data_IF_840923613683
#
_entry.id   IF_840923613683
#
_cell.length_a   1.000
_cell.length_b   1.000
_cell.length_c   1.000
_cell.angle_alpha   90.00
_cell.angle_beta   90.00
_cell.angle_gamma   90.00
#
_symmetry.space_group_name_H-M   'P 1'
#
loop_
_entity.id
_entity.type
_entity.pdbx_description
1 polymer ?
#
# COMPACT_ATOMS: atom_id res chain seq x y z
N UNK A 1 -7.09 28.15 -58.33
CA UNK A 1 -8.64 27.46 -57.44
C UNK A 1 -7.75 26.38 -56.65
N UNK A 2 -8.06 26.48 -55.23
CA UNK A 2 -7.51 25.17 -54.55
C UNK A 2 -8.28 23.56 -54.94
N UNK A 3 -7.15 22.83 -55.25
CA UNK A 3 -8.02 21.50 -54.67
C UNK A 3 -7.81 21.07 -53.78
N UNK A 4 -9.07 21.14 -52.79
CA UNK A 4 -9.18 20.38 -51.83
C UNK A 4 -9.59 18.97 -51.74
N UNK A 5 -8.59 18.52 -51.75
CA UNK A 5 -8.52 16.72 -51.14
C UNK A 5 -9.74 16.36 -49.95
N UNK A 6 -10.82 15.95 -50.02
CA UNK A 6 -11.44 15.14 -48.83
C UNK A 6 -10.27 14.50 -48.36
N UNK A 7 -10.12 14.59 -46.81
CA UNK A 7 -9.58 14.29 -45.72
C UNK A 7 -10.44 12.87 -45.28
N UNK A 8 -9.74 11.95 -45.10
CA UNK A 8 -10.82 10.65 -44.56
C UNK A 8 -10.74 11.00 -43.13
N UNK A 9 -11.78 11.96 -42.90
CA UNK A 9 -12.19 11.52 -41.70
C UNK A 9 -13.08 10.27 -41.43
N UNK A 10 -12.73 9.84 -40.24
CA UNK A 10 -13.16 8.02 -39.70
C UNK A 10 -12.12 7.28 -39.61
N UNK A 11 -11.05 7.28 -38.73
CA UNK A 11 -10.55 6.03 -38.60
C UNK A 11 -11.14 6.01 -36.70
N UNK A 12 -12.46 5.40 -37.04
CA UNK A 12 -12.97 4.69 -35.44
C UNK A 12 -12.43 3.43 -35.53
N UNK A 13 -11.44 3.52 -34.36
CA UNK A 13 -11.42 2.28 -33.37
C UNK A 13 -11.19 1.09 -34.60
N UNK A 14 -10.04 0.98 -35.18
CA UNK A 14 -9.15 -0.63 -35.55
C UNK A 14 -8.66 -0.85 -34.41
N UNK A 15 -9.07 -0.93 -33.08
CA UNK A 15 -8.64 -1.88 -31.88
C UNK A 15 -8.14 -3.19 -32.51
N UNK A 16 -6.57 -3.29 -32.75
CA UNK A 16 -5.82 -4.69 -33.23
C UNK A 16 -7.10 -5.58 -32.47
N UNK A 17 -7.24 -6.86 -33.19
CA UNK A 17 -8.34 -7.57 -32.58
C UNK A 17 -7.06 -8.51 -31.77
N UNK A 18 -7.63 -8.27 -30.62
CA UNK A 18 -7.07 -8.76 -29.33
C UNK A 18 -6.67 -10.08 -29.17
N UNK A 19 -5.58 -11.24 -29.37
CA UNK A 19 -5.57 -12.97 -29.34
C UNK A 19 -6.72 -13.22 -28.37
N UNK A 20 -7.34 -14.67 -28.60
CA UNK A 20 -8.23 -15.49 -27.90
C UNK A 20 -7.82 -15.33 -26.38
N UNK A 21 -6.42 -15.37 -26.38
CA UNK A 21 -5.88 -15.03 -24.98
C UNK A 21 -6.06 -14.09 -24.39
N UNK A 22 -5.84 -12.68 -25.45
CA UNK A 22 -5.53 -11.29 -24.06
C UNK A 22 -7.12 -11.03 -24.45
N UNK A 23 -8.30 -11.44 -24.74
CA UNK A 23 -9.57 -11.24 -24.75
C UNK A 23 -10.25 -12.11 -23.51
N UNK A 24 -9.80 -13.06 -23.20
CA UNK A 24 -9.97 -14.05 -21.64
C UNK A 24 -9.40 -13.41 -20.82
N UNK A 25 -8.01 -12.94 -20.66
CA UNK A 25 -7.19 -12.46 -19.56
C UNK A 25 -8.52 -10.92 -19.37
N UNK A 26 -8.38 -10.03 -20.39
CA UNK A 26 -9.26 -8.79 -20.10
C UNK A 26 -10.28 -9.39 -19.74
N UNK A 27 -11.47 -10.15 -19.93
CA UNK A 27 -12.37 -10.61 -19.25
C UNK A 27 -12.30 -10.98 -18.12
N UNK A 28 -11.48 -11.61 -17.83
CA UNK A 28 -10.99 -12.19 -16.08
C UNK A 28 -10.63 -11.11 -15.32
N UNK A 29 -9.98 -10.08 -15.84
CA UNK A 29 -9.53 -9.02 -15.47
C UNK A 29 -10.64 -7.68 -14.96
N UNK A 30 -12.16 -7.52 -15.99
CA UNK A 30 -12.92 -6.86 -15.78
C UNK A 30 -14.01 -7.33 -14.54
N UNK A 31 -14.12 -9.53 -14.65
CA UNK A 31 -14.92 -9.44 -13.67
C UNK A 31 -14.44 -9.17 -12.30
N UNK A 32 -12.77 -9.51 -12.12
CA UNK A 32 -12.26 -8.97 -11.07
C UNK A 32 -12.64 -7.73 -10.19
N UNK A 33 -12.87 -6.79 -11.57
CA UNK A 33 -12.29 -5.57 -11.40
C UNK A 33 -14.11 -4.81 -10.96
N UNK A 34 -15.29 -5.79 -11.32
CA UNK A 34 -15.70 -5.36 -10.94
C UNK A 34 -16.36 -5.64 -9.66
N UNK A 35 -15.71 -6.79 -9.16
CA UNK A 35 -15.83 -7.35 -7.75
C UNK A 35 -14.75 -6.53 -6.74
N UNK A 36 -14.17 -5.47 -7.29
CA UNK A 36 -13.67 -4.85 -6.28
C UNK A 36 -14.58 -3.59 -6.18
N UNK A 37 -15.13 -3.06 -7.43
CA UNK A 37 -16.06 -1.77 -7.40
C UNK A 37 -16.86 -2.00 -6.29
N UNK A 38 -17.86 -3.53 -7.00
CA UNK A 38 -18.76 -3.75 -6.16
C UNK A 38 -18.87 -3.63 -4.45
N UNK A 39 -17.58 -4.40 -4.39
CA UNK A 39 -16.77 -4.65 -2.41
C UNK A 39 -16.65 -3.21 -2.13
N UNK A 40 -16.06 -1.83 -3.18
CA UNK A 40 -15.90 -0.74 -2.61
C UNK A 40 -17.29 0.11 -2.87
N UNK A 41 -18.07 0.16 -3.33
CA UNK A 41 -19.45 0.23 -3.69
C UNK A 41 -20.34 0.14 -2.23
N UNK A 42 -20.25 -1.36 -1.68
CA UNK A 42 -20.88 -1.87 -0.70
C UNK A 42 -20.36 -1.45 0.70
N UNK A 43 -18.68 -0.97 0.62
CA UNK A 43 -17.98 -0.25 2.00
C UNK A 43 -18.59 1.34 2.10
N UNK A 44 -18.58 1.62 1.08
CA UNK A 44 -19.03 2.97 1.10
C UNK A 44 -20.36 3.66 1.47
N UNK A 45 -21.33 2.73 0.92
CA UNK A 45 -22.81 2.66 1.38
C UNK A 45 -22.79 1.94 2.84
N UNK A 46 -22.10 1.64 3.29
CA UNK A 46 -22.00 0.82 4.85
C UNK A 46 -21.82 1.93 5.93
N UNK A 47 -20.90 2.85 5.38
CA UNK A 47 -20.02 4.22 5.78
C UNK A 47 -20.64 5.16 5.71
N UNK A 48 -21.75 5.25 5.11
CA UNK A 48 -23.07 6.32 5.09
C UNK A 48 -23.78 6.23 5.77
N UNK A 49 -24.27 4.74 5.66
CA UNK A 49 -25.13 4.39 6.94
C UNK A 49 -24.48 4.46 7.89
N UNK A 50 -23.36 3.88 8.61
CA UNK A 50 -22.84 4.38 9.49
C UNK A 50 -23.05 5.52 10.41
N UNK A 51 -22.33 6.70 9.44
CA UNK A 51 -22.21 8.04 9.96
C UNK A 51 -23.68 8.63 9.91
N UNK A 52 -24.83 8.14 9.02
CA UNK A 52 -26.14 8.84 9.40
C UNK A 52 -26.49 8.33 10.78
N UNK A 53 -26.41 6.68 11.13
CA UNK A 53 -26.70 6.25 12.47
C UNK A 53 -26.58 7.16 13.40
N UNK A 54 -24.91 7.64 12.89
CA UNK A 54 -24.44 7.99 14.40
C UNK A 54 -25.17 9.40 14.36
N UNK A 55 -25.25 10.34 13.23
CA UNK A 55 -25.50 11.71 13.38
C UNK A 55 -27.35 12.29 13.57
N UNK A 56 -27.83 10.67 13.59
CA UNK A 56 -29.17 10.32 13.71
C UNK A 56 -29.57 9.93 15.23
N UNK A 57 -28.44 9.47 15.52
CA UNK A 57 -28.92 8.50 17.25
C UNK A 57 -29.70 7.69 17.21
N UNK A 58 -29.60 7.11 15.51
CA UNK A 58 -30.64 5.61 15.33
C UNK A 58 -29.91 4.38 16.07
N UNK A 59 -30.84 3.60 17.23
CA UNK A 59 -30.42 2.78 17.93
C UNK A 59 -30.66 1.38 17.20
N UNK A 60 -29.40 0.23 17.19
CA UNK A 60 -29.59 -0.75 16.63
C UNK A 60 -29.31 -0.68 15.40
N UNK A 61 -28.90 0.18 14.93
CA UNK A 61 -27.96 -0.15 13.50
C UNK A 61 -27.00 -0.71 13.14
N UNK A 62 -25.77 -0.35 14.35
CA UNK A 62 -24.40 -1.26 14.59
C UNK A 62 -24.91 -2.40 15.00
N UNK A 63 -25.63 -2.95 15.63
CA UNK A 63 -25.93 -4.17 15.93
C UNK A 63 -26.92 -4.99 15.03
N UNK A 64 -28.01 -4.46 13.90
CA UNK A 64 -28.46 -5.18 12.86
C UNK A 64 -27.36 -5.37 12.10
N UNK A 65 -26.27 -3.95 11.68
CA UNK A 65 -25.36 -4.52 10.93
C UNK A 65 -23.98 -6.06 11.34
N UNK A 66 -23.96 -6.01 12.25
CA UNK A 66 -23.43 -6.87 13.25
C UNK A 66 -23.93 -8.02 13.12
N UNK A 67 -24.90 -8.00 13.55
CA UNK A 67 -25.60 -9.90 13.30
C UNK A 67 -25.92 -9.93 11.57
N UNK A 68 -25.86 -9.02 11.14
CA UNK A 68 -26.57 -9.67 9.21
C UNK A 68 -25.20 -9.97 8.66
N UNK A 69 -24.16 -9.21 9.11
CA UNK A 69 -22.90 -8.95 7.92
C UNK A 69 -21.85 -9.67 8.48
N UNK A 70 -21.63 -9.68 10.02
CA UNK A 70 -20.56 -10.23 10.50
C UNK A 70 -20.71 -10.82 11.97
N UNK A 71 -22.02 -11.78 12.00
CA UNK A 71 -22.42 -12.65 12.96
C UNK A 71 -21.46 -13.77 13.74
N UNK A 72 -20.15 -13.61 13.22
CA UNK A 72 -19.41 -14.92 14.21
C UNK A 72 -18.47 -13.88 14.80
N UNK A 73 -18.45 -12.57 14.68
CA UNK A 73 -17.36 -11.55 15.68
C UNK A 73 -17.65 -11.49 16.89
N UNK A 74 -17.18 -11.66 17.53
CA UNK A 74 -16.97 -11.43 19.07
C UNK A 74 -16.62 -10.20 19.78
N UNK A 75 -16.56 -9.26 18.65
CA UNK A 75 -16.35 -7.93 19.65
C UNK A 75 -17.67 -7.26 19.81
N UNK A 76 -17.56 -5.86 19.93
CA UNK A 76 -18.64 -5.02 20.02
C UNK A 76 -19.51 -4.36 19.13
N UNK A 77 -20.34 -3.98 19.01
CA UNK A 77 -21.02 -4.07 17.25
C UNK A 77 -20.31 -2.68 17.01
N UNK A 78 -20.03 -1.45 17.89
CA UNK A 78 -18.90 -0.44 16.89
C UNK A 78 -17.71 -0.99 16.34
N UNK A 79 -16.93 -1.92 17.40
CA UNK A 79 -15.86 -2.94 16.58
C UNK A 79 -16.08 -3.68 15.29
N UNK A 80 -17.33 -4.27 15.43
CA UNK A 80 -17.68 -4.82 14.14
C UNK A 80 -18.11 -4.17 12.84
N UNK A 81 -18.93 -2.82 13.21
CA UNK A 81 -19.44 -2.11 12.16
C UNK A 81 -17.32 -1.53 11.42
N UNK A 82 -16.31 -0.98 12.03
CA UNK A 82 -15.63 -0.83 11.45
C UNK A 82 -14.37 -1.81 10.97
N UNK A 83 -14.58 -3.11 11.75
CA UNK A 83 -13.67 -4.54 11.18
C UNK A 83 -14.65 -4.65 9.64
N UNK A 84 -15.71 -4.46 9.51
CA UNK A 84 -16.44 -4.69 8.21
C UNK A 84 -16.20 -3.63 7.42
N UNK A 85 -16.38 -2.32 7.37
CA UNK A 85 -15.53 -1.46 6.47
C UNK A 85 -14.09 -1.97 6.04
N UNK A 86 -13.02 -2.10 6.73
CA UNK A 86 -11.85 -2.70 6.47
C UNK A 86 -11.84 -3.91 6.13
N UNK A 87 -12.55 -5.33 6.35
CA UNK A 87 -12.55 -6.24 5.59
C UNK A 87 -12.92 -5.90 4.03
N UNK A 88 -14.17 -4.93 3.91
CA UNK A 88 -13.94 -4.50 2.43
C UNK A 88 -13.78 -3.46 2.08
N UNK A 89 -12.48 -2.74 2.44
CA UNK A 89 -11.96 -1.75 1.83
C UNK A 89 -10.44 -2.79 1.29
N UNK A 90 -9.97 -3.59 2.59
CA UNK A 90 -9.01 -5.04 1.95
C UNK A 90 -8.95 -5.71 1.38
N UNK A 91 -10.70 -6.18 0.77
CA UNK A 91 -11.02 -7.16 -0.42
C UNK A 91 -10.34 -5.84 -1.45
N UNK A 92 -11.08 -4.72 -1.75
CA UNK A 92 -11.40 -4.11 -2.61
C UNK A 92 -9.61 -4.06 -2.80
N UNK A 93 -8.90 -3.91 -1.99
CA UNK A 93 -7.35 -3.30 -2.61
C UNK A 93 -6.73 -4.51 -3.32
N UNK A 94 -7.03 -5.80 -2.53
CA UNK A 94 -6.59 -7.22 -2.68
C UNK A 94 -6.84 -7.32 -3.82
N UNK A 95 -8.07 -7.16 -4.33
CA UNK A 95 -9.21 -7.52 -5.98
C UNK A 95 -7.90 -6.94 -6.84
N UNK A 96 -8.05 -5.05 -6.60
CA UNK A 96 -7.46 -3.99 -7.76
C UNK A 96 -5.96 -4.74 -8.06
N UNK A 97 -5.12 -5.46 -6.84
CA UNK A 97 -3.88 -5.77 -7.13
C UNK A 97 -3.67 -7.36 -7.69
N UNK A 98 -5.09 -8.22 -7.40
CA UNK A 98 -5.00 -9.39 -8.58
C UNK A 98 -5.15 -9.06 -10.23
N UNK A 99 -5.98 -7.78 -10.21
CA UNK A 99 -6.85 -7.40 -11.56
C UNK A 99 -5.90 -7.28 -12.24
N UNK A 100 -4.42 -6.78 -11.20
CA UNK A 100 -3.47 -6.16 -12.22
C UNK A 100 -2.23 -6.69 -12.46
N UNK A 101 -2.08 -8.16 -11.96
CA UNK A 101 -1.24 -9.11 -12.15
C UNK A 101 -1.81 -9.90 -13.20
N UNK A 102 -2.94 -9.94 -13.11
CA UNK A 102 -3.74 -11.21 -14.03
C UNK A 102 -3.17 -10.48 -15.43
N UNK A 103 -3.53 -8.87 -15.52
CA UNK A 103 -3.43 -8.06 -17.05
C UNK A 103 -1.44 -8.23 -17.62
N UNK A 104 -0.90 -8.52 -16.44
CA UNK A 104 0.48 -8.38 -16.58
C UNK A 104 1.00 -10.28 -16.66
N UNK A 105 0.00 -11.03 -16.96
CA UNK A 105 0.18 -12.40 -16.78
C UNK A 105 1.38 -12.80 -15.36
N UNK A 106 1.32 -12.59 -14.54
CA UNK A 106 2.34 -12.68 -13.51
C UNK A 106 1.95 -13.83 -13.03
N UNK A 107 2.49 -14.96 -12.26
CA UNK A 107 2.68 -16.41 -11.59
C UNK A 107 2.09 -15.55 -10.17
N UNK A 108 2.56 -14.61 -9.42
CA UNK A 108 2.13 -14.08 -8.05
C UNK A 108 0.60 -13.96 -8.16
N UNK A 109 -0.02 -13.27 -9.04
CA UNK A 109 -1.25 -12.82 -9.67
C UNK A 109 -2.59 -14.28 -8.75
N UNK A 110 -1.95 -15.71 -9.42
CA UNK A 110 -2.62 -16.19 -9.18
C UNK A 110 -2.63 -16.85 -7.69
N UNK A 111 -1.35 -16.96 -7.18
CA UNK A 111 -1.14 -17.19 -5.61
C UNK A 111 -1.67 -16.78 -5.01
N UNK A 112 -2.08 -14.89 -5.17
CA UNK A 112 -2.65 -13.43 -4.00
C UNK A 112 -4.40 -13.92 -4.85
N UNK A 113 -4.63 -14.62 -5.42
CA UNK A 113 -5.82 -14.69 -6.43
C UNK A 113 -6.60 -16.30 -5.35
N UNK A 114 -5.99 -17.50 -5.19
CA UNK A 114 -6.30 -18.24 -4.11
C UNK A 114 -5.90 -17.76 -2.93
N UNK A 115 -4.92 -17.79 -2.52
CA UNK A 115 -4.72 -16.73 -1.25
C UNK A 115 -6.30 -15.94 -0.31
N UNK A 116 -6.68 -15.36 -1.51
CA UNK A 116 -7.45 -14.07 -1.33
C UNK A 116 -8.99 -15.01 -1.17
N UNK A 117 -9.26 -16.37 -2.06
CA UNK A 117 -10.21 -16.88 -2.06
C UNK A 117 -10.42 -17.76 -1.19
N UNK A 118 -9.07 -18.32 -0.41
CA UNK A 118 -9.30 -18.94 0.74
C UNK A 118 -9.33 -18.12 1.79
N UNK A 119 -9.06 -17.44 1.66
CA UNK A 119 -8.91 -16.12 3.34
C UNK A 119 -10.57 -15.58 3.11
N UNK A 120 -11.24 -15.51 2.18
CA UNK A 120 -12.01 -15.01 2.17
C UNK A 120 -13.28 -16.33 2.59
N UNK A 121 -12.80 -17.61 2.27
CA UNK A 121 -14.19 -18.53 2.92
C UNK A 121 -13.35 -18.70 4.05
N UNK A 122 -12.35 -18.79 4.99
CA UNK A 122 -12.17 -18.83 6.17
C UNK A 122 -12.39 -17.38 7.13
N UNK A 123 -12.58 -16.34 6.41
CA UNK A 123 -13.70 -15.26 6.75
C UNK A 123 -15.54 -15.53 6.68
N UNK A 124 -15.78 -15.99 5.71
CA UNK A 124 -17.45 -16.32 5.91
C UNK A 124 -17.32 -17.69 6.80
N UNK A 125 -17.15 -18.46 6.93
CA UNK A 125 -17.04 -19.67 8.11
C UNK A 125 -17.00 -19.01 9.14
N UNK A 126 -15.92 -18.48 9.65
CA UNK A 126 -15.01 -18.36 10.97
C UNK A 126 -16.17 -16.96 11.58
N UNK A 127 -15.84 -16.05 10.92
CA UNK A 127 -16.20 -14.78 11.56
C UNK A 127 -18.01 -14.34 11.04
N UNK A 128 -18.41 -14.86 9.92
CA UNK A 128 -19.79 -15.18 9.24
C UNK A 128 -19.66 -13.56 8.09
N UNK A 129 -18.73 -13.45 7.68
CA UNK A 129 -18.22 -12.45 6.58
C UNK A 129 -19.22 -11.63 5.54
N UNK A 130 -20.81 -11.84 5.37
CA UNK A 130 -21.30 -12.25 4.12
C UNK A 130 -21.23 -11.29 3.11
N UNK A 131 -20.75 -10.33 2.98
CA UNK A 131 -19.92 -9.34 2.23
C UNK A 131 -18.71 -10.05 1.36
N UNK A 132 -18.42 -11.10 1.77
CA UNK A 132 -17.23 -11.85 1.18
C UNK A 132 -17.19 -12.61 -0.14
N UNK A 133 -18.90 -12.74 0.18
CA UNK A 133 -19.59 -13.77 -1.19
C UNK A 133 -19.35 -12.40 -2.74
N UNK A 134 -19.29 -11.41 -2.76
CA UNK A 134 -18.59 -10.67 -3.97
C UNK A 134 -17.54 -10.66 -3.97
N UNK A 135 -16.22 -11.16 -3.36
CA UNK A 135 -15.14 -11.61 -3.83
C UNK A 135 -15.27 -12.73 -4.40
N UNK A 136 -15.74 -13.91 -3.52
CA UNK A 136 -15.78 -14.87 -3.75
C UNK A 136 -16.40 -15.72 -5.43
N UNK A 137 -17.04 -14.92 -5.83
CA UNK A 137 -18.17 -14.66 -7.66
C UNK A 137 -17.16 -14.44 -7.62
N UNK A 138 -16.45 -12.87 -7.73
CA UNK A 138 -15.51 -12.58 -8.53
C UNK A 138 -14.00 -13.67 -9.01
N UNK A 139 -13.57 -13.98 -7.65
CA UNK A 139 -12.44 -14.93 -8.06
C UNK A 139 -12.59 -16.59 -8.56
N UNK A 140 -13.97 -16.62 -8.45
CA UNK A 140 -14.56 -17.96 -8.82
C UNK A 140 -14.66 -17.86 -10.86
N UNK A 141 -15.19 -16.66 -10.76
CA UNK A 141 -15.65 -16.42 -11.94
C UNK A 141 -14.24 -16.18 -12.47
N UNK A 142 -13.99 -15.11 -12.41
CA UNK A 142 -11.97 -15.44 -12.59
C UNK A 142 -11.31 -16.80 -12.76
N UNK A 143 -11.09 -17.52 -12.15
CA UNK A 143 -10.38 -18.77 -11.79
C UNK A 143 -11.15 -19.39 -12.93
N UNK A 144 -12.65 -19.66 -13.09
CA UNK A 144 -13.15 -20.49 -14.51
C UNK A 144 -12.90 -20.02 -15.51
N UNK A 145 -12.87 -18.37 -15.74
CA UNK A 145 -12.11 -18.52 -17.26
C UNK A 145 -10.64 -18.26 -17.20
N UNK A 146 -10.03 -18.64 -16.49
CA UNK A 146 -8.35 -19.00 -16.69
C UNK A 146 -8.13 -20.04 -17.03
N UNK A 147 -9.14 -21.14 -15.97
CA UNK A 147 -8.38 -22.67 -15.98
C UNK A 147 -7.92 -23.19 -17.04
N UNK A 148 -8.53 -22.75 -18.27
CA UNK A 148 -7.89 -23.41 -19.37
C UNK A 148 -6.54 -23.16 -19.75
N UNK A 149 -6.32 -22.05 -19.71
CA UNK A 149 -5.15 -21.38 -19.80
C UNK A 149 -4.25 -21.07 -18.95
N UNK A 150 -3.83 -21.92 -17.83
CA UNK A 150 -3.12 -21.82 -16.25
C UNK A 150 -1.60 -21.72 -17.13
N UNK A 151 -0.80 -21.78 -18.41
CA UNK A 151 0.27 -21.78 -18.66
C UNK A 151 0.27 -20.38 -19.48
N UNK A 152 -0.48 -19.48 -19.14
CA UNK A 152 0.06 -17.96 -19.18
C UNK A 152 0.39 -17.55 -18.38
N UNK A 153 0.19 -17.78 -17.04
CA UNK A 153 1.19 -17.30 -15.94
C UNK A 153 2.69 -17.75 -16.16
N UNK A 154 3.27 -16.67 -16.34
CA UNK A 154 4.95 -17.50 -16.52
C UNK A 154 6.09 -16.22 -15.99
N UNK A 155 7.32 -16.62 -15.54
CA UNK A 155 7.95 -15.72 -14.69
C UNK A 155 8.44 -14.83 -15.88
N UNK A 156 8.25 -13.20 -15.57
CA UNK A 156 8.26 -12.49 -16.46
C UNK A 156 10.24 -12.63 -17.13
N UNK A 157 10.07 -12.42 -18.20
CA UNK A 157 11.52 -12.31 -19.21
C UNK A 157 12.15 -11.05 -19.02
N UNK A 158 11.23 -10.30 -18.87
CA UNK A 158 11.37 -8.54 -18.61
C UNK A 158 12.17 -8.62 -17.29
N UNK A 159 11.25 -8.96 -16.41
CA UNK A 159 12.33 -9.00 -14.94
C UNK A 159 13.41 -9.94 -14.85
N UNK A 160 13.49 -10.95 -15.47
CA UNK A 160 14.58 -12.41 -15.30
C UNK A 160 15.51 -11.50 -15.73
N UNK A 161 15.94 -10.65 -17.36
CA UNK A 161 16.78 -9.72 -18.10
C UNK A 161 17.22 -8.58 -17.01
N UNK A 162 15.77 -7.65 -16.66
CA UNK A 162 16.51 -6.58 -16.32
C UNK A 162 17.16 -6.90 -14.46
N UNK A 163 17.23 -7.96 -13.75
CA UNK A 163 17.59 -8.28 -12.57
C UNK A 163 18.70 -9.10 -12.67
N UNK A 164 19.37 -9.99 -13.70
CA UNK A 164 20.64 -9.99 -14.50
C UNK A 164 21.46 -9.21 -14.56
N UNK A 165 20.91 -8.06 -15.09
CA UNK A 165 21.45 -6.99 -15.55
C UNK A 165 22.18 -6.54 -14.20
N UNK A 166 21.05 -5.75 -13.88
CA UNK A 166 21.13 -4.81 -12.25
C UNK A 166 22.33 -5.75 -11.39
N UNK A 167 22.15 -7.25 -11.48
CA UNK A 167 23.20 -7.99 -10.54
C UNK A 167 24.69 -8.38 -11.10
N UNK A 168 24.67 -8.19 -12.50
CA UNK A 168 25.70 -8.43 -13.41
C UNK A 168 26.77 -6.77 -13.48
N UNK A 169 27.32 -6.55 -12.34
CA UNK A 169 28.51 -5.88 -12.56
C UNK A 169 29.04 -5.32 -11.14
N UNK A 170 30.02 -4.49 -10.88
CA UNK A 170 30.24 -4.10 -9.47
C UNK A 170 29.45 -2.93 -9.13
N UNK A 171 28.59 -2.43 -9.95
CA UNK A 171 27.44 -1.12 -9.33
C UNK A 171 26.23 -1.68 -8.37
N UNK A 172 26.21 -3.27 -8.69
CA UNK A 172 24.92 -4.04 -7.79
C UNK A 172 25.49 -3.74 -5.77
N UNK A 173 26.84 -4.59 -6.25
CA UNK A 173 28.01 -5.16 -5.07
C UNK A 173 28.12 -3.34 -4.16
N UNK A 174 28.78 -2.23 -4.95
CA UNK A 174 29.09 -1.20 -4.47
C UNK A 174 27.63 -0.73 -3.87
N UNK A 175 26.27 -0.27 -4.32
CA UNK A 175 25.04 0.06 -3.96
C UNK A 175 25.00 -0.70 -2.40
N UNK A 176 24.84 -1.91 -2.31
CA UNK A 176 24.65 -2.48 -1.18
C UNK A 176 25.83 -2.84 -0.04
N UNK A 177 26.78 -2.13 -0.20
CA UNK A 177 28.00 -1.87 0.56
C UNK A 177 27.68 -0.31 0.88
N UNK A 178 27.08 0.45 0.25
CA UNK A 178 27.03 1.34 0.61
C UNK A 178 25.63 2.16 1.35
N UNK A 179 24.58 0.92 1.08
CA UNK A 179 23.90 1.28 1.77
C UNK A 179 23.62 0.63 2.69
N UNK A 180 24.56 -0.66 3.44
CA UNK A 180 24.57 -1.33 4.75
C UNK A 180 25.58 -0.75 5.37
N UNK A 181 26.72 -0.06 5.02
CA UNK A 181 27.30 0.65 5.30
C UNK A 181 27.13 2.19 6.28
N UNK A 182 26.25 2.66 5.34
CA UNK A 182 25.27 3.86 6.03
C UNK A 182 24.29 3.38 6.90
N UNK A 183 23.45 1.89 6.90
CA UNK A 183 22.91 2.16 7.64
C UNK A 183 23.44 1.52 8.98
N UNK A 184 24.64 0.47 8.89
CA UNK A 184 25.21 0.40 10.03
C UNK A 184 26.26 1.52 10.90
N UNK A 185 26.25 2.42 10.21
CA UNK A 185 26.74 3.87 10.75
C UNK A 185 25.84 4.93 11.22
N UNK A 186 24.78 4.57 10.98
CA UNK A 186 23.94 5.38 11.10
C UNK A 186 23.03 4.32 12.88
N UNK A 187 23.14 3.21 12.50
CA UNK A 187 23.32 1.93 13.82
C UNK A 187 24.04 2.41 14.83
N UNK A 188 25.55 2.85 14.79
CA UNK A 188 26.40 3.07 15.67
C UNK A 188 26.21 4.14 16.17
N UNK A 189 25.92 5.55 15.21
CA UNK A 189 25.48 6.53 15.64
C UNK A 189 24.59 6.86 17.20
N UNK A 190 23.20 5.87 16.23
CA UNK A 190 22.22 5.99 17.51
C UNK A 190 22.74 5.44 18.91
N UNK A 191 23.42 4.04 18.86
CA UNK A 191 24.15 3.65 19.72
C UNK A 191 24.90 4.45 20.61
N UNK A 192 25.80 5.17 20.46
CA UNK A 192 26.94 5.62 21.15
C UNK A 192 26.10 7.30 21.40
N UNK A 193 25.07 7.85 20.32
CA UNK A 193 24.48 9.07 21.19
C UNK A 193 23.44 8.87 21.98
N UNK A 194 22.77 7.57 22.45
CA UNK A 194 22.21 6.98 23.40
C UNK A 194 22.32 6.34 24.37
N UNK A 195 23.56 5.47 24.45
CA UNK A 195 24.19 4.68 25.72
C UNK A 195 24.64 5.67 27.09
N UNK A 196 24.69 7.03 26.59
CA UNK A 196 24.74 7.78 27.72
C UNK A 196 24.00 8.25 28.55
N UNK A 197 23.07 8.38 28.04
CA UNK A 197 21.60 8.50 28.46
C UNK A 197 20.84 7.28 29.47
N UNK A 198 21.24 5.84 28.92
CA UNK A 198 20.96 4.58 29.62
C UNK A 198 22.57 4.59 30.66
N UNK A 199 22.98 5.30 30.93
CA UNK A 199 23.38 4.45 31.97
C UNK A 199 23.37 4.96 33.44
N UNK A 200 22.43 5.92 33.39
CA UNK A 200 22.20 6.46 34.81
C UNK A 200 21.01 6.21 35.60
N UNK A 201 20.36 4.86 35.11
CA UNK A 201 19.48 4.42 35.40
C UNK A 201 18.98 2.96 35.16
N UNK A 202 18.16 1.85 36.42
CA UNK A 202 18.15 0.15 36.72
C UNK A 202 17.98 -0.03 35.30
N UNK A 203 18.17 -1.73 35.56
CA UNK A 203 17.91 -2.66 34.47
C UNK A 203 16.74 -2.71 33.22
N UNK A 204 15.53 -1.67 33.80
CA UNK A 204 14.74 -1.51 32.45
C UNK A 204 15.30 -0.99 31.44
N UNK A 205 16.45 -0.11 31.42
CA UNK A 205 17.15 0.62 30.67
C UNK A 205 17.74 -0.06 29.51
N UNK A 206 18.03 -1.59 29.29
CA UNK A 206 18.83 -2.16 27.91
C UNK A 206 17.61 -2.35 27.02
N UNK A 207 16.43 -2.19 27.49
CA UNK A 207 15.38 -2.80 26.48
C UNK A 207 14.59 -1.66 25.52
N UNK A 208 15.06 -0.22 26.28
CA UNK A 208 14.75 1.12 25.65
C UNK A 208 15.96 1.50 24.48
N UNK A 209 17.03 1.06 24.70
CA UNK A 209 17.94 1.46 23.96
C UNK A 209 18.09 0.16 22.98
N UNK A 210 17.25 -0.84 22.68
CA UNK A 210 16.60 -1.81 21.96
C UNK A 210 15.57 -1.47 21.49
N UNK A 211 14.52 -0.90 21.34
CA UNK A 211 13.83 0.11 20.92
C UNK A 211 13.89 1.12 20.26
N UNK A 212 15.44 2.22 20.73
CA UNK A 212 14.97 3.08 19.91
C UNK A 212 16.33 2.45 18.73
N UNK A 213 17.19 1.92 19.03
CA UNK A 213 18.11 1.54 17.68
C UNK A 213 17.21 1.18 16.64
N UNK A 214 16.06 -0.30 17.11
CA UNK A 214 14.93 -0.84 15.92
C UNK A 214 14.55 0.25 14.99
N UNK A 215 13.62 1.21 16.17
CA UNK A 215 13.02 2.29 15.67
C UNK A 215 13.57 3.55 14.40
N UNK A 216 14.68 4.03 14.83
CA UNK A 216 15.89 4.42 13.91
C UNK A 216 16.46 3.44 12.73
N UNK A 217 16.37 2.31 12.94
CA UNK A 217 17.00 1.19 11.95
C UNK A 217 15.50 1.27 10.85
N UNK A 218 14.67 0.94 10.93
CA UNK A 218 13.93 1.20 10.47
C UNK A 218 13.37 2.53 9.73
N UNK A 219 13.51 3.33 10.69
CA UNK A 219 12.99 5.06 10.38
C UNK A 219 14.31 5.47 8.91
N UNK A 220 15.56 4.99 10.00
CA UNK A 220 16.74 5.27 8.23
C UNK A 220 16.03 4.44 6.70
N UNK A 221 15.79 3.41 6.93
CA UNK A 221 15.74 2.37 6.16
C UNK A 221 14.38 3.17 4.99
N UNK A 222 13.60 3.61 5.70
CA UNK A 222 12.39 3.54 5.19
C UNK A 222 12.64 5.39 4.53
N UNK A 223 13.22 5.99 5.28
CA UNK A 223 13.93 7.12 4.17
C UNK A 223 14.76 6.72 2.60
N UNK A 224 15.88 5.58 2.98
CA UNK A 224 16.40 5.14 2.20
C UNK A 224 15.36 4.70 0.66
N UNK A 225 14.45 3.80 1.02
CA UNK A 225 13.25 3.60 0.40
C UNK A 225 12.67 4.74 -0.41
N UNK A 226 12.26 5.55 -0.04
CA UNK A 226 11.51 7.48 -0.51
C UNK A 226 12.75 7.73 -1.68
N UNK A 227 14.00 7.43 -1.32
CA UNK A 227 15.14 7.87 -2.44
C UNK A 227 15.05 6.91 -3.33
N UNK A 228 15.30 5.70 -3.10
CA UNK A 228 16.02 4.20 -3.59
C UNK A 228 14.23 4.23 -4.66
N UNK A 229 13.71 3.85 -4.52
CA UNK A 229 12.26 3.70 -5.27
C UNK A 229 11.78 4.36 -6.43
N UNK A 230 11.97 5.26 -5.89
CA UNK A 230 11.54 5.97 -7.31
C UNK A 230 12.58 6.38 -8.35
N UNK A 231 13.86 6.61 -8.05
CA UNK A 231 14.95 6.73 -8.79
C UNK A 231 15.46 5.48 -9.80
N UNK A 232 14.70 4.46 -8.93
CA UNK A 232 15.07 3.14 -9.59
C UNK A 232 13.83 2.89 -10.51
N UNK A 233 13.15 3.40 -10.38
CA UNK A 233 11.58 3.27 -11.46
C UNK A 233 11.38 4.47 -12.25
N UNK A 234 11.44 5.81 -11.97
CA UNK A 234 11.25 6.81 -12.82
C UNK A 234 12.16 6.87 -14.10
N UNK A 235 13.17 6.14 -14.54
CA UNK A 235 13.82 5.39 -15.75
C UNK A 235 13.22 4.15 -16.35
N UNK A 236 12.16 3.62 -15.95
CA UNK A 236 12.15 2.16 -16.51
C UNK A 236 11.24 2.28 -17.77
N UNK A 237 10.63 3.34 -18.27
CA UNK A 237 10.12 4.10 -19.47
C UNK A 237 10.73 4.72 -20.47
N UNK A 238 11.17 5.48 -19.72
CA UNK A 238 12.20 7.02 -20.32
C UNK A 238 13.44 7.12 -20.96
N UNK A 239 14.20 6.09 -19.97
CA UNK A 239 15.34 5.14 -20.42
C UNK A 239 15.75 4.77 -21.39
N UNK A 240 14.22 4.05 -21.82
CA UNK A 240 14.07 3.15 -23.18
C UNK A 240 13.80 4.11 -23.98
N UNK A 241 13.27 5.16 -24.05
CA UNK A 241 12.83 6.15 -24.77
C UNK A 241 14.43 7.19 -25.04
N UNK A 242 14.79 6.98 -24.00
CA UNK A 242 16.29 8.26 -24.11
C UNK A 242 17.30 6.97 -25.37
N UNK A 243 17.43 5.99 -25.33
CA UNK A 243 17.92 4.72 -25.61
C UNK A 243 17.68 4.47 -27.26
N UNK A 244 16.66 5.20 -27.53
CA UNK A 244 15.89 4.71 -28.93
C UNK A 244 15.63 3.45 -28.80
N UNK A 245 15.28 2.71 -27.93
CA UNK A 245 15.02 0.73 -27.86
C UNK A 245 13.52 0.97 -27.78
N UNK A 246 12.57 2.25 -27.45
CA UNK A 246 11.52 2.00 -27.28
C UNK A 246 10.32 1.05 -28.50
N UNK A 247 11.04 2.37 -29.98
CA UNK A 247 10.48 1.81 -30.98
C UNK A 247 10.44 0.14 -31.29
N UNK A 248 11.88 0.00 -31.36
CA UNK A 248 12.40 -1.68 -31.36
C UNK A 248 11.46 -2.59 -30.43
N UNK A 249 10.90 -1.47 -29.24
CA UNK A 249 10.21 -2.70 -28.32
C UNK A 249 8.95 -3.09 -29.16
N UNK A 250 8.12 -2.04 -29.58
CA UNK A 250 6.90 -1.61 -29.95
C UNK A 250 6.29 -3.00 -30.90
N UNK A 251 7.53 -3.47 -31.72
CA UNK A 251 7.27 -4.41 -32.98
C UNK A 251 7.54 -5.95 -32.43
N UNK A 252 8.14 -5.98 -31.06
CA UNK A 252 7.81 -7.37 -30.71
C UNK A 252 6.40 -8.17 -30.20
N UNK A 253 6.31 -8.97 -30.00
CA UNK A 253 4.99 -9.76 -29.34
C UNK A 253 4.93 -9.64 -28.07
N UNK A 254 5.54 -9.01 -26.94
CA UNK A 254 5.28 -8.61 -26.00
C UNK A 254 4.21 -7.83 -25.05
N UNK A 255 3.59 -8.40 -24.31
CA UNK A 255 2.38 -7.57 -23.86
C UNK A 255 2.53 -6.51 -22.97
N UNK A 256 2.31 -5.17 -23.18
CA UNK A 256 2.45 -4.25 -22.72
C UNK A 256 2.47 -4.15 -20.85
N UNK A 257 1.01 -4.82 -20.39
CA UNK A 257 1.27 -5.08 -18.98
C UNK A 257 2.31 -5.69 -18.08
N UNK A 258 2.80 -6.39 -18.89
CA UNK A 258 3.80 -7.57 -18.45
C UNK A 258 4.73 -6.26 -18.74
N UNK A 259 5.39 -5.90 -20.08
CA UNK A 259 5.99 -4.82 -19.65
C UNK A 259 6.81 -4.11 -18.89
N UNK A 260 5.70 -3.48 -18.23
CA UNK A 260 5.17 -2.35 -17.35
C UNK A 260 5.78 -3.12 -15.78
N UNK A 261 5.03 -4.37 -15.53
CA UNK A 261 4.92 -5.01 -14.65
C UNK A 261 6.63 -5.53 -14.07
N UNK A 262 7.36 -6.23 -15.09
CA UNK A 262 8.27 -6.59 -14.93
C UNK A 262 9.41 -5.82 -14.78
N UNK A 263 9.29 -4.38 -15.51
CA UNK A 263 9.87 -3.31 -14.96
C UNK A 263 9.98 -2.76 -13.39
N UNK A 264 8.32 -2.96 -12.96
CA UNK A 264 8.14 -2.84 -11.63
C UNK A 264 8.81 -3.39 -10.94
N UNK A 265 9.00 -4.84 -10.55
CA UNK A 265 9.33 -6.20 -10.57
C UNK A 265 11.11 -6.56 -10.40
N UNK A 266 11.27 -5.90 -11.77
CA UNK A 266 13.35 -5.97 -11.59
C UNK A 266 13.15 -5.03 -10.36
N UNK A 267 12.49 -3.48 -9.78
CA UNK A 267 13.14 -2.25 -9.12
C UNK A 267 12.83 -3.05 -8.03
N UNK A 268 11.69 -3.70 -7.87
CA UNK A 268 11.09 -4.09 -6.75
C UNK A 268 12.28 -5.02 -5.95
N UNK A 269 12.39 -6.25 -6.73
CA UNK A 269 12.90 -6.91 -6.10
C UNK A 269 14.85 -6.70 -5.74
N UNK A 270 15.21 -5.51 -6.30
CA UNK A 270 16.73 -5.39 -6.17
C UNK A 270 16.04 -4.36 -4.84
N UNK A 271 14.95 -3.42 -4.68
CA UNK A 271 14.40 -3.28 -3.21
C UNK A 271 14.44 -4.17 -2.25
N UNK A 272 13.68 -5.25 -2.31
CA UNK A 272 13.73 -6.53 -1.16
C UNK A 272 14.90 -7.26 -1.33
N UNK A 273 16.09 -7.02 -1.98
CA UNK A 273 17.30 -7.74 -1.52
C UNK A 273 17.84 -6.70 -0.66
N UNK A 274 17.94 -5.19 -1.02
CA UNK A 274 18.47 -4.13 0.10
C UNK A 274 17.59 -4.65 1.58
N UNK A 275 16.11 -4.35 1.31
CA UNK A 275 15.31 -4.86 2.81
C UNK A 275 15.90 -5.99 3.52
N UNK A 276 15.77 -6.98 2.91
CA UNK A 276 16.57 -8.52 3.19
C UNK A 276 17.71 -8.10 3.89
N UNK A 277 18.61 -7.66 3.11
CA UNK A 277 20.26 -7.33 4.05
C UNK A 277 19.85 -6.27 4.89
N UNK A 278 19.40 -5.70 5.35
CA UNK A 278 19.09 -4.99 6.25
C UNK A 278 18.62 -5.87 7.90
N UNK A 279 17.97 -7.44 7.26
CA UNK A 279 17.18 -8.27 8.64
C UNK A 279 18.74 -8.08 9.45
N UNK A 280 19.63 -8.43 9.23
CA UNK A 280 20.63 -8.43 10.42
C UNK A 280 21.04 -7.18 11.37
N UNK A 281 20.87 -6.06 10.95
CA UNK A 281 21.28 -4.71 11.44
C UNK A 281 19.96 -5.22 12.34
N UNK A 282 18.69 -4.94 11.67
CA UNK A 282 17.34 -4.82 12.69
C UNK A 282 17.61 -5.80 14.12
N UNK A 283 17.98 -7.65 13.55
CA UNK A 283 18.35 -8.22 14.59
C UNK A 283 18.64 -8.06 15.51
N UNK A 284 20.32 -7.11 15.39
CA UNK A 284 20.84 -6.31 16.72
C UNK A 284 20.33 -5.81 17.52
N UNK A 285 19.20 -5.36 17.13
CA UNK A 285 18.04 -4.55 18.56
C UNK A 285 17.52 -5.79 19.29
N UNK A 286 17.56 -6.84 18.75
CA UNK A 286 16.97 -8.03 19.81
C UNK A 286 17.62 -8.06 20.54
N UNK A 287 19.11 -8.03 20.61
CA UNK A 287 19.91 -8.90 21.55
C UNK A 287 19.96 -7.72 22.73
N UNK A 288 19.53 -6.24 22.94
CA UNK A 288 19.36 -5.23 23.63
C UNK A 288 18.25 -5.25 24.43
N UNK A 289 17.51 -6.31 23.88
CA UNK A 289 16.52 -6.45 24.08
C UNK A 289 14.50 -5.44 23.77
N UNK A 290 13.53 -5.93 23.84
CA UNK A 290 12.59 -5.03 24.18
C UNK A 290 11.81 -4.74 22.59
N UNK A 291 12.44 -5.35 21.96
CA UNK A 291 11.46 -5.76 20.35
C UNK A 291 11.07 -6.81 20.38
N UNK A 292 9.80 -6.57 20.12
CA UNK A 292 8.88 -8.16 20.17
C UNK A 292 9.00 -8.45 18.64
N UNK A 293 8.78 -10.12 17.94
CA UNK A 293 8.85 -10.10 16.75
C UNK A 293 7.41 -10.31 15.38
N UNK A 294 6.74 -9.39 16.43
CA UNK A 294 5.71 -8.95 15.48
C UNK A 294 5.81 -7.10 15.13
N UNK A 295 6.10 -7.06 15.58
CA UNK A 295 7.30 -5.23 15.80
C UNK A 295 8.17 -5.62 14.54
N UNK A 296 9.18 -6.63 14.23
CA UNK A 296 9.49 -6.86 12.81
C UNK A 296 9.12 -7.11 11.64
N UNK A 297 7.90 -7.99 12.03
CA UNK A 297 7.14 -8.21 10.93
C UNK A 297 6.60 -7.09 10.19
N UNK A 298 5.54 -6.34 11.35
CA UNK A 298 5.00 -5.72 10.61
C UNK A 298 5.28 -4.29 10.46
N UNK A 299 6.55 -4.32 10.79
CA UNK A 299 7.75 -2.90 9.97
C UNK A 299 8.14 -3.30 8.92
N UNK A 300 8.60 -4.57 8.42
CA UNK A 300 9.00 -5.34 7.08
C UNK A 300 8.16 -4.86 6.17
N UNK A 301 6.30 -5.23 6.57
CA UNK A 301 5.44 -4.84 6.10
C UNK A 301 4.81 -3.80 5.23
N UNK A 302 5.29 -2.64 6.70
CA UNK A 302 4.88 -1.46 6.21
C UNK A 302 6.12 -1.20 5.06
N UNK A 303 7.69 -1.28 5.20
CA UNK A 303 8.49 -0.98 4.64
C UNK A 303 8.49 -1.31 2.86
N UNK A 304 7.83 -2.67 2.62
CA UNK A 304 7.31 -3.47 1.70
C UNK A 304 6.10 -2.66 1.01
N UNK A 305 5.14 -2.67 1.53
CA UNK A 305 4.14 -2.02 1.13
C UNK A 305 4.34 -0.19 0.79
N UNK A 306 5.27 0.57 1.35
CA UNK A 306 5.99 1.98 0.93
C UNK A 306 6.68 1.51 -0.40
N UNK A 307 7.98 0.76 -0.42
CA UNK A 307 8.43 0.53 -1.70
C UNK A 307 7.81 -0.05 -2.66
N UNK A 308 6.30 -0.71 -2.85
CA UNK A 308 5.53 -1.06 -3.80
C UNK A 308 4.93 0.25 -4.42
N UNK A 309 4.86 0.85 -3.53
CA UNK A 309 3.65 2.53 -4.05
C UNK A 309 4.83 3.41 -4.41
N UNK A 310 5.78 3.70 -3.60
CA UNK A 310 6.46 4.62 -4.13
C UNK A 310 7.44 3.76 -5.60
N UNK A 311 7.61 2.97 -5.73
CA UNK A 311 7.88 2.04 -7.26
C UNK A 311 7.10 2.06 -7.86
N UNK A 312 5.97 2.40 -7.96
CA UNK A 312 4.69 2.44 -8.63
C UNK A 312 4.63 4.04 -9.44
N UNK A 313 4.62 5.09 -8.24
CA UNK A 313 4.48 6.36 -8.81
C UNK A 313 5.72 7.12 -9.34
N UNK A 314 7.29 6.41 -9.12
CA UNK A 314 7.81 6.37 -10.37
C UNK A 314 7.68 6.11 -11.32
N UNK A 315 7.36 5.01 -11.72
CA UNK A 315 7.02 4.29 -12.49
C UNK A 315 6.09 5.03 -13.65
N UNK A 316 4.76 5.26 -12.94
CA UNK A 316 3.41 6.03 -13.09
C UNK A 316 4.21 7.29 -14.13
N UNK A 317 4.81 7.81 -13.76
CA UNK A 317 5.52 9.26 -13.83
C UNK A 317 6.49 9.18 -15.38
N UNK A 318 7.10 7.92 -15.33
CA UNK A 318 8.16 7.44 -16.58
C UNK A 318 7.40 7.44 -17.71
N UNK A 319 6.21 6.67 -17.54
CA UNK A 319 4.95 6.63 -18.62
C UNK A 319 4.73 7.64 -19.37
N UNK A 320 4.17 8.63 -18.26
CA UNK A 320 4.28 10.10 -18.62
C UNK A 320 4.67 11.51 -19.16
N UNK A 321 6.30 11.41 -18.75
CA UNK A 321 7.70 11.98 -18.95
C UNK A 321 8.49 11.60 -20.00
N UNK A 322 8.89 12.49 -21.33
CA UNK A 322 9.71 11.97 -22.36
C UNK A 322 11.38 11.97 -21.58
N UNK A 323 11.64 12.41 -20.74
CA UNK A 323 12.90 12.21 -19.88
C UNK A 323 12.83 12.18 -18.72
N UNK A 324 13.75 11.14 -18.39
CA UNK A 324 14.33 10.45 -17.00
C UNK A 324 13.95 11.45 -16.55
N UNK A 325 15.11 13.01 -16.18
CA UNK A 325 15.06 14.17 -15.25
C UNK A 325 13.78 14.28 -15.20
N UNK A 326 12.97 14.68 -15.73
CA UNK A 326 11.58 15.46 -15.83
C UNK A 326 10.67 13.94 -15.26
N UNK A 327 10.77 12.69 -15.31
CA UNK A 327 9.76 11.51 -14.82
C UNK A 327 10.76 11.51 -12.99
N UNK A 328 11.56 11.56 -13.00
CA UNK A 328 12.27 11.58 -11.53
C UNK A 328 11.74 13.12 -10.97
N UNK A 329 11.63 14.23 -11.51
CA UNK A 329 11.47 15.12 -10.58
C UNK A 329 9.82 15.29 -10.15
N UNK A 330 8.78 14.83 -11.30
CA UNK A 330 7.57 14.52 -10.85
C UNK A 330 7.61 13.23 -9.78
N UNK A 331 7.84 12.17 -9.82
CA UNK A 331 7.96 11.48 -8.78
C UNK A 331 8.43 11.66 -6.97
N UNK A 332 9.58 12.12 -7.25
CA UNK A 332 10.31 13.18 -6.50
C UNK A 332 9.31 14.17 -5.79
N UNK A 333 8.77 14.84 -6.44
CA UNK A 333 7.54 16.18 -5.88
C UNK A 333 5.90 15.26 -5.65
N UNK A 334 5.52 14.39 -6.50
CA UNK A 334 4.72 13.21 -5.63
C UNK A 334 4.86 12.90 -4.50
N UNK A 335 5.58 12.06 -4.46
CA UNK A 335 6.49 11.37 -3.23
C UNK A 335 6.66 12.47 -2.07
N UNK A 336 6.96 13.40 -1.80
CA UNK A 336 7.25 14.40 -0.77
C UNK A 336 6.11 15.17 -0.48
N UNK A 337 4.73 15.20 -1.67
CA UNK A 337 3.73 15.89 -1.21
C UNK A 337 2.73 15.09 -0.57
N UNK A 338 3.10 13.66 -0.76
CA UNK A 338 2.24 12.48 -0.03
C UNK A 338 2.43 12.23 0.98
N UNK A 339 4.15 12.00 1.39
CA UNK A 339 4.93 11.29 2.73
C UNK A 339 4.19 12.68 3.73
N UNK A 340 5.36 13.62 3.55
CA UNK A 340 5.39 15.07 4.02
C UNK A 340 4.51 16.42 3.96
N UNK A 341 4.06 16.77 2.81
CA UNK A 341 3.17 18.31 2.80
C UNK A 341 1.73 18.08 3.16
N UNK A 342 1.21 16.98 2.58
CA UNK A 342 -0.29 16.38 3.09
C UNK A 342 -0.46 15.89 4.54
N UNK A 343 0.67 15.33 4.95
CA UNK A 343 0.32 14.90 6.16
C UNK A 343 0.41 15.77 7.32
N UNK A 344 1.63 16.92 7.23
CA UNK A 344 2.13 18.00 7.59
C UNK A 344 0.88 19.11 7.58
N UNK A 345 0.57 19.59 6.32
CA UNK A 345 -0.47 20.82 6.04
C UNK A 345 -2.10 20.41 6.95
N UNK A 346 -2.24 19.26 6.71
CA UNK A 346 -3.82 18.23 7.92
C UNK A 346 -3.43 18.37 9.09
N UNK A 347 -1.86 17.72 9.41
CA UNK A 347 -1.25 17.58 10.99
C UNK A 347 -1.65 19.24 11.86
N UNK A 348 -0.97 20.22 11.07
CA UNK A 348 -1.16 21.37 11.37
C UNK A 348 -2.73 21.86 11.69
N UNK A 349 -3.62 21.31 10.54
CA UNK A 349 -4.80 22.15 10.45
C UNK A 349 -5.32 21.80 12.09
N UNK A 350 -5.28 19.85 11.91
CA UNK A 350 -6.20 19.46 12.91
C UNK A 350 -5.77 19.42 14.47
N UNK A 351 -4.20 20.06 14.47
CA UNK A 351 -3.74 20.23 15.78
C UNK A 351 -4.05 21.99 16.12
N UNK A 352 -4.39 22.31 15.12
CA UNK A 352 -4.91 23.71 15.61
C UNK A 352 -6.41 23.69 16.29
N UNK A 353 -7.25 22.95 15.47
CA UNK A 353 -8.82 22.76 15.82
C UNK A 353 -8.77 22.00 16.84
N UNK A 354 -7.90 21.08 17.35
CA UNK A 354 -7.83 20.08 18.81
C UNK A 354 -7.16 21.43 19.83
N UNK A 355 -6.41 22.62 19.69
CA UNK A 355 -6.30 23.32 21.09
C UNK A 355 -7.10 23.96 20.82
N UNK A 356 -8.32 24.23 20.07
CA UNK A 356 -9.59 24.80 20.64
C UNK A 356 -10.84 24.15 21.23
N UNK A 357 -10.65 22.68 21.13
CA UNK A 357 -11.50 21.50 21.22
C UNK A 357 -10.88 20.92 22.76
N UNK A 358 -10.05 21.22 23.25
CA UNK A 358 -9.65 20.63 24.33
C UNK A 358 -9.41 21.92 25.31
N UNK A 359 -9.54 22.12 26.71
CA UNK A 359 -9.16 22.64 27.52
C UNK A 359 -7.68 22.71 27.98
N UNK A 360 -6.86 23.37 28.88
CA UNK A 360 -5.56 22.86 29.19
C UNK A 360 -5.10 21.94 30.19
N UNK A 361 -6.40 21.18 30.63
CA UNK A 361 -6.96 20.67 31.65
C UNK A 361 -6.91 19.36 31.05
N UNK A 362 -7.17 19.10 29.84
CA UNK A 362 -6.94 18.01 28.84
C UNK A 362 -8.74 17.74 28.41
N UNK A 363 -9.52 18.33 29.38
CA UNK A 363 -11.02 18.48 29.33
C UNK A 363 -11.33 18.83 27.66
N UNK A 364 -12.28 18.25 26.94
CA UNK A 364 -12.77 18.29 26.15
C UNK A 364 -14.07 19.11 25.86
N UNK A 365 -13.71 20.24 25.14
CA UNK A 365 -14.93 21.33 25.18
C UNK A 365 -15.91 21.01 23.61
N UNK A 366 -15.62 20.20 23.62
CA UNK A 366 -16.64 19.93 21.89
C UNK A 366 -17.68 18.43 22.67
N UNK A 367 -18.81 18.31 21.88
CA UNK A 367 -19.85 17.64 21.30
C UNK A 367 -18.82 16.00 21.69
N UNK A 368 -18.93 14.77 22.24
CA UNK A 368 -18.37 13.74 22.01
C UNK A 368 -18.42 13.18 20.56
N UNK A 369 -19.39 13.60 19.49
CA UNK A 369 -19.47 13.53 17.80
C UNK A 369 -18.33 14.38 17.31
N UNK A 370 -17.70 15.35 17.86
CA UNK A 370 -16.89 16.20 16.72
C UNK A 370 -15.82 15.48 17.81
N UNK A 371 -15.25 15.53 19.30
CA UNK A 371 -14.28 14.88 19.87
C UNK A 371 -14.21 13.80 18.90
N UNK A 372 -15.09 12.34 18.79
CA UNK A 372 -14.46 11.27 18.14
C UNK A 372 -14.19 11.74 16.55
N UNK A 373 -14.39 12.15 15.74
CA UNK A 373 -14.40 12.74 14.33
C UNK A 373 -12.71 13.57 14.23
N UNK A 374 -12.35 14.29 15.13
CA UNK A 374 -11.35 14.55 15.27
C UNK A 374 -10.35 13.46 15.51
N UNK A 375 -10.34 12.63 16.97
CA UNK A 375 -9.72 11.27 16.41
C UNK A 375 -9.55 10.60 15.48
N UNK A 376 -10.66 9.88 14.57
CA UNK A 376 -10.57 9.35 13.71
C UNK A 376 -9.80 10.16 12.50
N UNK A 377 -9.42 11.13 12.80
CA UNK A 377 -8.72 12.41 11.36
C UNK A 377 -7.59 12.41 11.67
N UNK A 378 -7.22 12.58 12.72
CA UNK A 378 -5.84 11.95 13.35
C UNK A 378 -5.46 10.60 12.78
N UNK A 379 -6.63 10.12 13.68
CA UNK A 379 -5.95 8.68 12.34
C UNK A 379 -5.53 8.44 10.89
N UNK A 380 -6.47 8.79 10.17
CA UNK A 380 -6.26 8.78 9.06
C UNK A 380 -4.87 9.89 8.31
N UNK A 381 -4.37 10.42 9.58
CA UNK A 381 -3.43 11.05 9.04
C UNK A 381 -1.99 10.67 9.03
N UNK A 382 -2.23 9.55 10.50
CA UNK A 382 -1.13 8.84 10.77
C UNK A 382 -0.98 7.70 9.42
N UNK A 383 -2.49 7.40 9.35
CA UNK A 383 -2.38 6.09 8.27
C UNK A 383 -1.64 6.76 6.60
N UNK A 384 -1.46 8.40 6.35
CA UNK A 384 -0.92 8.69 5.51
C UNK A 384 0.90 8.94 5.22
N UNK A 385 1.49 8.75 6.38
CA UNK A 385 2.89 8.43 6.78
C UNK A 385 3.26 7.60 7.05
N UNK A 386 3.94 6.84 6.37
CA UNK A 386 4.73 5.89 6.90
C UNK A 386 5.43 5.41 7.80
N UNK A 387 6.19 6.57 8.30
CA UNK A 387 7.30 6.68 9.32
C UNK A 387 6.48 6.98 10.67
N UNK A 388 5.24 7.64 11.04
CA UNK A 388 4.17 7.87 11.68
C UNK A 388 3.45 6.72 11.85
N UNK A 389 3.36 5.99 11.48
CA UNK A 389 1.96 4.51 10.87
C UNK A 389 3.06 3.54 11.90
N UNK A 390 4.59 3.20 11.52
CA UNK A 390 5.23 2.41 12.07
C UNK A 390 5.75 2.83 13.44
N UNK A 391 5.71 4.24 13.84
CA UNK A 391 5.52 4.52 15.26
C UNK A 391 4.57 4.26 16.21
N UNK A 392 3.55 4.25 15.34
CA UNK A 392 2.84 4.85 16.45
C UNK A 392 2.07 3.12 16.73
N UNK A 393 2.19 2.62 15.55
CA UNK A 393 1.66 0.85 15.57
C UNK A 393 2.23 -0.22 16.54
N UNK A 394 4.26 0.58 16.67
CA UNK A 394 4.94 0.11 17.67
C UNK A 394 4.43 0.81 18.91
N UNK A 395 4.36 2.04 19.06
CA UNK A 395 3.71 1.39 20.26
C UNK A 395 2.86 1.43 21.23
N UNK A 396 1.47 1.20 20.08
CA UNK A 396 0.49 0.59 20.54
C UNK A 396 0.49 -1.64 20.42
N UNK A 397 1.48 -1.92 20.50
CA UNK A 397 2.46 -3.05 20.53
C UNK A 397 2.41 -3.22 21.87
N UNK A 398 3.92 -2.42 22.18
CA UNK A 398 4.52 -2.35 23.76
C UNK A 398 3.25 -1.63 24.42
N UNK A 399 2.46 -0.44 24.61
CA UNK A 399 1.47 0.11 25.38
C UNK A 399 0.44 -0.62 25.57
N UNK A 400 0.18 -1.19 24.68
CA UNK A 400 -1.66 -2.45 24.72
C UNK A 400 -1.39 -3.71 24.53
N UNK A 401 -0.43 -4.27 23.73
CA UNK A 401 -0.61 -5.42 23.10
C UNK A 401 -1.01 -5.92 22.37
N UNK A 402 -2.13 -5.12 21.48
CA UNK A 402 -2.68 -5.08 20.58
C UNK A 402 -2.15 -5.33 19.33
N UNK A 403 -2.37 -6.02 18.22
CA UNK A 403 -1.93 -5.86 16.89
C UNK A 403 -2.63 -5.32 16.03
N UNK A 404 -4.59 -5.25 16.26
CA UNK A 404 -5.76 -4.72 15.36
C UNK A 404 -6.35 -4.20 15.89
N UNK A 405 -7.74 -4.01 16.60
CA UNK A 405 -8.41 -3.16 17.27
C UNK A 405 -7.87 -2.32 18.70
N UNK A 406 -8.16 -1.25 18.80
CA UNK A 406 -8.04 -0.83 20.32
C UNK A 406 -9.00 0.30 20.97
N UNK A 407 -9.50 -0.03 21.81
CA UNK A 407 -10.31 1.16 22.31
C UNK A 407 -9.66 2.72 23.28
N UNK A 408 -10.10 3.85 22.73
CA UNK A 408 -9.97 4.88 23.54
C UNK A 408 -11.28 5.62 24.12
N UNK A 409 -10.83 6.31 25.58
CA UNK A 409 -11.73 6.61 26.26
C UNK A 409 -11.92 8.19 25.60
N UNK A 410 -13.39 8.62 25.07
CA UNK A 410 -13.70 9.93 25.14
C UNK A 410 -13.16 10.82 26.35
N UNK A 411 -12.80 12.03 26.59
CA UNK A 411 -12.51 13.04 27.73
C UNK A 411 -13.64 14.13 27.69
N UNK A 412 -14.95 13.84 26.73
CA UNK A 412 -16.34 14.79 27.12
C UNK A 412 -17.39 13.96 28.20
N UNK A 413 -17.32 12.50 27.96
CA UNK A 413 -18.25 12.09 28.52
C UNK A 413 -17.76 10.90 28.71
N UNK A 414 -16.28 9.95 28.96
CA UNK A 414 -16.26 8.61 29.56
C UNK A 414 -16.25 7.73 28.59
N UNK A 415 -16.84 7.96 27.54
CA UNK A 415 -17.61 6.84 26.18
C UNK A 415 -16.41 6.26 25.96
N UNK A 416 -16.54 5.42 25.30
CA UNK A 416 -15.42 4.77 24.41
C UNK A 416 -15.68 4.81 22.80
N UNK A 417 -14.47 4.90 22.26
CA UNK A 417 -14.78 4.37 20.70
C UNK A 417 -13.86 3.56 20.35
N UNK A 418 -14.12 2.84 19.54
CA UNK A 418 -12.99 1.84 18.55
C UNK A 418 -12.16 2.19 17.58
N UNK A 419 -10.62 1.89 17.68
CA UNK A 419 -9.60 2.18 16.37
C UNK A 419 -9.49 1.44 15.85
N UNK A 420 -8.22 1.62 15.14
CA UNK A 420 -7.71 0.27 14.49
C UNK A 420 -6.17 1.29 14.26
N UNK A 421 -5.09 -0.25 14.34
CA UNK A 421 -3.89 -0.21 14.09
C UNK A 421 -3.55 0.75 12.93
N UNK A 422 -2.80 1.96 13.07
CA UNK A 422 -2.67 2.10 11.52
C UNK A 422 -2.07 1.54 10.19
N UNK A 423 -1.29 0.48 11.01
CA UNK A 423 -0.49 -0.39 9.76
C UNK A 423 -1.98 -0.95 8.64
N UNK A 424 -3.22 -0.90 9.42
CA UNK A 424 -4.12 -1.61 8.63
C UNK A 424 -4.32 -0.74 7.57
N UNK A 425 -5.21 0.79 7.96
CA UNK A 425 -5.82 2.11 7.27
C UNK A 425 -4.40 1.86 5.81
N UNK A 426 -3.33 2.14 6.60
CA UNK A 426 -1.81 2.57 5.91
C UNK A 426 -1.75 1.47 3.86
N UNK A 427 -1.73 0.19 4.88
CA UNK A 427 -1.80 -0.84 3.64
C UNK A 427 -2.80 -0.78 2.71
N UNK A 428 -3.89 -0.47 3.19
CA UNK A 428 -4.93 -0.22 2.53
C UNK A 428 -4.91 1.23 1.48
N UNK A 429 -4.77 1.99 1.91
CA UNK A 429 -4.67 3.58 1.16
C UNK A 429 -3.40 3.32 0.19
N UNK A 430 -2.59 2.64 0.44
CA UNK A 430 -0.93 2.91 -0.05
C UNK A 430 -1.36 1.25 -1.61
N UNK A 431 -1.61 0.00 -1.30
CA UNK A 431 -2.26 -0.45 -2.28
C UNK A 431 -3.32 -0.21 -3.05
N UNK A 432 -3.97 0.36 -2.65
CA UNK A 432 -5.13 1.04 -3.50
C UNK A 432 -4.57 2.13 -4.71
N UNK A 433 -3.79 3.13 -4.09
CA UNK A 433 -3.22 4.25 -4.83
C UNK A 433 -2.23 3.37 -5.59
N UNK A 434 -1.60 2.49 -5.36
CA UNK A 434 -0.68 1.71 -6.29
C UNK A 434 -1.17 1.27 -7.11
N UNK A 435 -2.18 0.10 -6.88
CA UNK A 435 -3.65 -0.36 -8.36
C UNK A 435 -3.50 0.91 -9.10
N UNK A 436 -4.34 1.78 -8.54
CA UNK A 436 -5.00 2.74 -9.53
C UNK A 436 -3.53 3.13 -10.64
N UNK A 437 -2.40 3.90 -10.06
CA UNK A 437 -1.59 4.42 -10.50
C UNK A 437 -0.84 3.33 -11.35
N UNK A 438 -0.96 2.05 -11.22
CA UNK A 438 -0.19 1.31 -12.35
C UNK A 438 -1.00 0.56 -13.43
N UNK A 439 -2.27 0.91 -13.28
CA UNK A 439 -4.05 0.78 -14.26
C UNK A 439 -3.36 1.92 -15.11
N UNK A 440 -3.60 3.40 -14.47
CA UNK A 440 -2.90 4.21 -15.10
C UNK A 440 -2.12 4.29 -16.47
N UNK A 441 -0.81 3.83 -15.49
CA UNK A 441 0.29 3.56 -16.60
C UNK A 441 0.06 2.66 -17.64
N UNK A 442 -0.54 1.73 -17.44
CA UNK A 442 -0.93 0.46 -18.38
C UNK A 442 -1.91 1.45 -19.19
N UNK A 443 -2.83 1.87 -19.21
CA UNK A 443 -3.55 2.76 -19.74
C UNK A 443 -3.01 3.70 -20.97
N UNK A 444 -2.10 4.49 -20.55
CA UNK A 444 -1.32 5.29 -21.21
C UNK A 444 -0.28 4.74 -21.60
N UNK A 445 0.75 3.87 -21.47
CA UNK A 445 1.38 3.44 -22.58
C UNK A 445 -0.09 2.34 -23.73
N UNK A 446 -1.21 2.26 -23.44
CA UNK A 446 -1.72 1.87 -24.86
C UNK A 446 -2.51 2.83 -25.91
N UNK A 447 -2.72 4.18 -25.15
CA UNK A 447 -2.56 5.76 -25.92
C UNK A 447 -1.21 6.14 -27.15
N UNK A 448 -0.29 5.94 -26.51
CA UNK A 448 0.54 6.70 -27.65
C UNK A 448 0.82 5.99 -28.64
N UNK A 449 -0.54 5.56 -29.17
CA UNK A 449 -0.32 4.25 -30.36
C UNK A 449 -1.28 5.63 -32.19
N UNK A 450 -2.07 6.43 -30.76
CA UNK A 450 -2.63 7.72 -31.66
C UNK A 450 -1.78 9.12 -31.58
#
# INVERSE_FOLDING_TARGET
>A
MQDTLPLPNDISSVDEPLTPREARLERAARGVQLGAALNGLVALLLALVGIGAALLSVNGVYSALHTLLLFGFTGADDQAVIALLLLLLGNTSLLLVVMVGILAQELWAFVIGVLLLLGNVALLVTQGFTPALIALGALIWCTSVLLPDLRAFRTNPVMMKELRERMRGARAFAVMTVYLSLMSAFSILLYIGFSPLSRGISTSVTGELGRVLFAGVVGIELVLIIFIAPAFTAGAVTGERERKTYDLLQITLLPRPSFIMGKLESALGYILLLLLAAIPLQSMAFLFGGVSEQEVGLSFAILIVTAVTLGTVGLFFSTIAERTLTASVRAYTFTFSLIFAVPAILGIIVSIISGFAYAPSGTALVSPFLEGTLIYLIQFIICLNPMATALVTRDLLVSQQTVGFYTTTLSSNGSTIPLVSPWIGFGIIYLVLAAVLLTLAIRRMRRSEL
#
